data_IF_192477254245
#
_entry.id   IF_192477254245
#
_cell.length_a   1.000
_cell.length_b   1.000
_cell.length_c   1.000
_cell.angle_alpha   90.00
_cell.angle_beta   90.00
_cell.angle_gamma   90.00
#
_symmetry.space_group_name_H-M   'P 1'
#
loop_
_entity.id
_entity.type
_entity.pdbx_description
1 polymer ?
#
# COMPACT_ATOMS: atom_id res chain seq x y z
N UNK A 1 6.94 -62.16 3.91
CA UNK A 1 7.75 -62.82 3.96
C UNK A 1 9.09 -61.89 5.04
N UNK A 2 9.04 -62.14 6.13
CA UNK A 2 10.05 -61.01 6.68
C UNK A 2 11.63 -61.68 7.26
N UNK A 3 12.49 -61.57 6.73
CA UNK A 3 13.72 -61.36 7.13
C UNK A 3 14.82 -60.38 7.25
N UNK A 4 14.96 -59.19 8.37
CA UNK A 4 15.82 -59.55 9.35
C UNK A 4 17.29 -59.61 9.16
N UNK A 5 18.03 -58.20 9.22
CA UNK A 5 19.07 -58.23 10.29
C UNK A 5 19.82 -58.53 10.52
N UNK A 6 21.26 -57.99 11.30
CA UNK A 6 22.57 -58.38 11.61
C UNK A 6 23.81 -58.23 10.98
N UNK A 7 24.81 -56.81 10.90
CA UNK A 7 25.16 -56.90 12.32
C UNK A 7 26.44 -57.90 12.45
N UNK A 8 27.76 -57.37 12.36
CA UNK A 8 29.16 -58.30 12.90
C UNK A 8 29.95 -57.68 13.34
N UNK A 9 30.09 -58.32 14.78
CA UNK A 9 30.74 -57.27 15.99
C UNK A 9 32.14 -57.92 16.40
N UNK A 10 33.56 -56.86 16.51
CA UNK A 10 34.97 -57.37 17.29
C UNK A 10 35.87 -57.90 16.29
N UNK A 11 36.61 -57.50 16.52
CA UNK A 11 37.23 -57.34 17.79
C UNK A 11 38.60 -57.67 17.76
N UNK A 12 39.99 -56.91 18.72
CA UNK A 12 41.06 -57.46 18.86
C UNK A 12 42.41 -56.30 18.03
N UNK A 13 43.01 -55.14 18.49
CA UNK A 13 43.69 -55.52 19.80
C UNK A 13 45.22 -55.32 19.72
N UNK A 14 46.17 -54.64 19.69
CA UNK A 14 47.74 -55.07 20.17
C UNK A 14 48.44 -53.89 20.59
N UNK A 15 48.09 -54.12 22.04
CA UNK A 15 49.03 -53.43 22.90
C UNK A 15 49.92 -52.16 22.92
N UNK A 16 50.43 -50.91 23.77
CA UNK A 16 51.41 -50.41 23.89
C UNK A 16 52.68 -50.56 24.59
N UNK A 17 53.34 -49.73 24.16
CA UNK A 17 54.31 -48.64 25.49
C UNK A 17 55.46 -48.67 24.75
N UNK A 18 55.96 -46.99 24.66
CA UNK A 18 57.18 -46.46 25.06
C UNK A 18 57.14 -44.95 25.74
N UNK A 19 57.01 -44.95 26.47
CA UNK A 19 56.91 -43.82 27.52
C UNK A 19 58.33 -43.07 27.61
N UNK A 20 58.55 -41.97 26.69
CA UNK A 20 60.18 -41.44 27.30
C UNK A 20 59.23 -39.79 27.93
N UNK A 21 59.34 -39.43 29.11
CA UNK A 21 59.05 -38.25 29.02
C UNK A 21 60.21 -37.22 29.23
N UNK A 22 59.91 -36.08 28.45
CA UNK A 22 60.82 -34.68 28.35
C UNK A 22 59.65 -33.45 28.57
N UNK A 23 59.63 -32.60 29.61
CA UNK A 23 59.18 -31.91 30.19
C UNK A 23 59.65 -30.81 29.87
N UNK A 24 59.42 -30.27 28.42
CA UNK A 24 59.45 -28.87 28.65
C UNK A 24 58.53 -27.78 28.39
N UNK A 25 57.90 -27.22 29.72
CA UNK A 25 57.28 -26.08 29.60
C UNK A 25 57.45 -24.86 28.72
N UNK A 26 57.12 -24.54 27.83
CA UNK A 26 56.78 -23.29 27.42
C UNK A 26 55.72 -22.87 27.02
N UNK A 27 55.60 -21.67 28.06
CA UNK A 27 54.51 -21.07 27.79
C UNK A 27 53.61 -21.11 26.25
N UNK A 28 52.15 -20.84 26.62
CA UNK A 28 51.36 -20.51 25.68
C UNK A 28 51.43 -19.36 25.21
N UNK A 29 51.69 -18.69 24.53
CA UNK A 29 52.29 -17.46 23.83
C UNK A 29 50.81 -17.26 23.83
N UNK A 30 50.19 -15.77 24.41
CA UNK A 30 49.20 -15.30 24.11
C UNK A 30 48.90 -15.27 22.69
N UNK A 31 47.60 -15.96 22.20
CA UNK A 31 47.05 -15.82 20.95
C UNK A 31 46.66 -13.85 21.00
N UNK A 32 47.96 -13.65 20.30
CA UNK A 32 48.13 -12.08 19.79
C UNK A 32 47.06 -11.84 19.08
N UNK A 33 45.78 -11.28 20.53
CA UNK A 33 44.74 -10.44 19.16
C UNK A 33 45.06 -9.60 17.92
N UNK A 34 45.16 -9.70 16.79
CA UNK A 34 45.44 -8.66 15.74
C UNK A 34 44.67 -7.92 16.35
N UNK A 35 45.78 -6.79 16.04
CA UNK A 35 45.47 -5.35 16.10
C UNK A 35 44.25 -5.21 15.04
N UNK A 36 42.98 -5.29 15.32
CA UNK A 36 41.99 -4.38 14.94
C UNK A 36 42.35 -3.21 14.05
N UNK A 37 42.66 -3.18 13.21
CA UNK A 37 43.21 -2.14 12.75
C UNK A 37 42.02 -1.24 12.41
N UNK A 38 41.91 -0.35 12.60
CA UNK A 38 40.53 0.43 12.85
C UNK A 38 40.06 0.57 11.64
N UNK A 39 38.44 0.37 11.18
CA UNK A 39 37.85 0.23 10.29
C UNK A 39 37.77 1.91 9.57
N UNK A 40 39.09 2.71 9.32
CA UNK A 40 39.13 3.76 8.57
C UNK A 40 38.66 3.53 7.23
N UNK A 41 38.15 2.94 6.62
CA UNK A 41 37.77 2.47 4.96
C UNK A 41 36.15 2.73 5.32
N UNK A 42 35.24 4.05 5.29
CA UNK A 42 33.93 4.14 5.27
C UNK A 42 32.99 3.39 4.69
N UNK A 43 33.19 2.87 3.44
CA UNK A 43 32.60 1.42 2.91
C UNK A 43 32.54 0.40 4.04
N UNK A 44 33.81 -0.73 4.59
CA UNK A 44 33.73 -1.02 5.76
C UNK A 44 32.63 -0.91 6.87
N UNK A 45 32.82 0.61 7.13
CA UNK A 45 32.13 0.68 8.22
C UNK A 45 30.28 0.96 8.02
N UNK A 46 30.42 1.20 6.73
CA UNK A 46 28.81 1.19 6.22
C UNK A 46 28.19 -0.29 6.39
N UNK A 47 29.20 -1.43 5.78
CA UNK A 47 28.20 -2.68 5.90
C UNK A 47 28.90 -2.92 7.46
N UNK A 48 29.74 -2.61 8.51
CA UNK A 48 29.49 -3.09 9.90
C UNK A 48 28.20 -2.46 10.10
N UNK A 49 27.53 -1.19 10.04
CA UNK A 49 26.05 -0.56 10.34
C UNK A 49 25.23 -1.24 9.79
N UNK A 50 25.36 -2.10 8.22
CA UNK A 50 24.61 -2.42 7.68
C UNK A 50 23.96 -3.56 8.39
N UNK A 51 25.02 -4.36 9.11
CA UNK A 51 24.81 -5.87 9.83
C UNK A 51 23.95 -5.48 11.19
N UNK A 52 24.44 -4.13 11.57
CA UNK A 52 23.70 -3.99 13.10
C UNK A 52 22.22 -3.43 12.85
N UNK A 53 21.73 -2.46 11.62
CA UNK A 53 20.37 -2.23 11.35
C UNK A 53 19.42 -3.60 11.21
N UNK A 54 19.89 -3.98 10.30
CA UNK A 54 19.54 -5.66 10.02
C UNK A 54 18.65 -5.99 11.37
N UNK A 55 19.22 -5.93 12.46
CA UNK A 55 18.74 -6.03 13.86
C UNK A 55 17.59 -5.30 14.34
N UNK A 56 17.30 -3.99 13.71
CA UNK A 56 16.28 -3.05 13.86
C UNK A 56 17.17 -1.77 14.25
N UNK A 57 16.82 -0.62 12.94
CA UNK A 57 17.83 0.74 13.27
C UNK A 57 16.55 1.27 13.77
N UNK A 58 17.45 2.20 15.50
CA UNK A 58 16.90 3.18 15.78
C UNK A 58 16.05 4.45 14.86
N UNK A 59 14.85 4.83 15.88
CA UNK A 59 14.00 5.06 15.05
C UNK A 59 13.88 6.72 14.46
N UNK A 60 14.90 7.24 15.55
CA UNK A 60 15.47 8.57 14.95
C UNK A 60 16.93 8.64 13.92
N UNK A 61 16.84 7.08 13.27
CA UNK A 61 17.95 7.34 12.52
C UNK A 61 17.15 7.81 10.89
N UNK A 62 17.63 8.72 10.37
CA UNK A 62 17.17 9.25 8.99
C UNK A 62 17.39 8.10 7.73
N UNK A 63 19.03 8.37 7.91
CA UNK A 63 19.63 8.17 6.68
C UNK A 63 20.94 7.73 7.48
N UNK A 64 21.89 6.88 6.78
CA UNK A 64 23.36 6.66 6.99
C UNK A 64 24.23 6.01 5.98
N UNK A 65 25.20 6.79 5.29
CA UNK A 65 25.83 6.95 4.30
C UNK A 65 27.67 7.04 4.03
N UNK A 66 28.13 6.98 2.94
CA UNK A 66 29.20 7.23 2.72
C UNK A 66 29.15 8.31 1.83
N UNK A 67 29.39 9.51 2.44
CA UNK A 67 30.01 11.17 1.81
C UNK A 67 30.98 10.49 1.18
N UNK A 68 30.49 10.58 0.11
CA UNK A 68 32.03 10.79 -1.08
C UNK A 68 32.90 12.24 -1.32
N UNK A 69 32.23 13.03 -0.77
CA UNK A 69 33.57 14.39 -1.09
C UNK A 69 33.80 14.46 0.31
N UNK A 70 33.32 13.93 1.64
CA UNK A 70 34.45 14.25 2.87
C UNK A 70 34.90 12.68 3.37
N UNK A 71 34.25 11.72 2.55
CA UNK A 71 35.31 10.21 3.10
C UNK A 71 34.69 9.85 4.15
N UNK A 72 33.71 10.37 4.84
CA UNK A 72 33.29 9.97 6.39
C UNK A 72 31.91 9.05 5.99
N UNK A 73 31.79 8.57 6.55
CA UNK A 73 30.02 8.22 6.97
C UNK A 73 29.18 9.10 7.84
N UNK A 74 28.34 9.50 7.11
CA UNK A 74 27.12 10.30 7.16
C UNK A 74 25.80 9.69 7.83
N UNK A 75 25.92 9.79 9.50
CA UNK A 75 24.27 9.51 10.06
C UNK A 75 23.62 10.46 10.33
N UNK A 76 22.53 10.51 9.73
CA UNK A 76 21.34 11.97 9.95
C UNK A 76 20.33 11.35 10.71
N UNK A 77 20.09 12.13 11.89
CA UNK A 77 19.67 11.70 12.95
C UNK A 77 18.08 12.86 12.64
N UNK A 78 17.07 12.63 12.95
CA UNK A 78 15.31 13.33 13.13
C UNK A 78 15.50 13.97 14.27
N UNK A 79 16.05 13.48 15.77
CA UNK A 79 16.34 14.42 16.57
C UNK A 79 17.73 14.24 17.34
N UNK A 80 17.77 14.14 18.86
CA UNK A 80 19.05 13.80 19.46
C UNK A 80 19.12 12.82 19.43
N UNK A 81 20.75 12.56 19.29
CA UNK A 81 21.38 11.44 19.56
C UNK A 81 20.81 10.76 20.79
N UNK A 82 20.54 9.33 20.59
CA UNK A 82 20.54 8.22 22.24
C UNK A 82 21.28 7.22 22.09
N UNK A 83 21.05 6.06 23.21
CA UNK A 83 21.80 5.56 23.38
C UNK A 83 21.61 4.05 22.31
N UNK A 84 20.43 4.28 21.72
CA UNK A 84 20.38 2.96 20.64
C UNK A 84 20.58 3.59 19.41
N UNK A 85 21.56 4.96 19.53
CA UNK A 85 21.98 5.18 18.33
C UNK A 85 24.02 4.76 18.97
N UNK A 86 24.00 5.18 20.02
CA UNK A 86 25.75 4.95 20.74
C UNK A 86 25.97 3.49 20.37
N UNK A 87 24.83 2.64 20.54
CA UNK A 87 24.68 1.23 20.35
C UNK A 87 24.95 0.90 18.94
N UNK A 88 24.39 1.61 18.34
CA UNK A 88 24.66 1.14 16.51
C UNK A 88 25.68 1.61 16.07
N UNK A 89 26.45 2.87 16.57
CA UNK A 89 27.98 3.50 16.54
C UNK A 89 29.12 2.92 17.28
N UNK A 90 28.78 1.67 17.69
CA UNK A 90 29.52 1.71 19.30
C UNK A 90 30.81 0.40 18.12
N UNK A 91 32.42 1.19 18.66
CA UNK A 91 33.29 1.00 18.64
C UNK A 91 33.86 1.23 16.88
N UNK A 92 33.46 2.16 16.09
CA UNK A 92 33.29 2.65 15.20
C UNK A 92 34.12 4.23 15.24
N UNK A 93 35.12 4.23 15.09
CA UNK A 93 36.36 5.41 14.97
C UNK A 93 35.45 6.80 14.67
N UNK A 94 35.23 7.83 15.67
CA UNK A 94 34.83 8.88 15.95
C UNK A 94 35.19 9.82 14.44
N UNK A 95 36.39 9.30 14.00
CA UNK A 95 37.01 10.02 12.59
C UNK A 95 36.65 10.07 11.85
N UNK A 96 35.70 8.81 11.79
CA UNK A 96 34.43 8.86 10.25
C UNK A 96 33.88 8.93 10.01
N UNK A 97 32.98 9.11 11.30
CA UNK A 97 31.52 9.37 11.25
C UNK A 97 31.07 11.00 11.47
N UNK A 98 30.45 11.33 10.84
CA UNK A 98 29.70 12.69 10.64
C UNK A 98 28.14 12.55 11.18
N UNK A 99 28.05 12.22 12.54
CA UNK A 99 26.45 12.27 13.21
C UNK A 99 25.81 13.79 13.00
N UNK A 100 24.82 14.22 12.15
CA UNK A 100 24.41 15.24 12.19
C UNK A 100 23.04 15.08 12.76
N UNK A 101 22.55 15.86 13.50
CA UNK A 101 20.79 16.16 13.80
C UNK A 101 19.62 16.94 13.45
N UNK A 102 18.84 16.83 13.97
CA UNK A 102 17.53 17.87 13.08
C UNK A 102 16.86 17.41 11.63
N UNK A 103 17.83 16.03 10.78
CA UNK A 103 17.70 16.30 9.26
C UNK A 103 15.64 16.03 9.67
N UNK A 104 15.02 16.74 8.49
CA UNK A 104 13.76 16.10 8.11
C UNK A 104 13.50 14.67 8.24
N UNK A 105 12.68 14.08 8.83
CA UNK A 105 12.36 12.82 8.91
C UNK A 105 12.27 12.34 7.54
N UNK A 106 12.36 11.40 6.51
CA UNK A 106 12.25 10.74 5.26
C UNK A 106 10.78 10.05 5.21
N UNK A 107 10.21 10.48 4.65
CA UNK A 107 8.60 10.03 4.45
C UNK A 107 8.17 9.60 2.87
N UNK A 108 7.87 8.39 2.85
CA UNK A 108 7.13 8.25 0.97
C UNK A 108 6.42 9.71 0.76
N UNK A 109 6.14 10.20 -0.08
CA UNK A 109 5.36 10.92 -0.75
C UNK A 109 3.55 10.41 -0.62
N UNK A 110 2.68 10.32 0.00
CA UNK A 110 1.46 10.25 -0.06
C UNK A 110 0.97 10.35 -1.22
N UNK A 111 0.35 9.01 -0.98
CA UNK A 111 -0.07 8.17 -2.14
C UNK A 111 -1.95 9.37 -2.44
N UNK A 112 -1.76 10.05 -3.47
CA UNK A 112 -3.02 10.92 -3.84
C UNK A 112 -4.00 10.42 -4.50
N UNK A 113 -5.07 10.26 -3.47
CA UNK A 113 -5.71 9.12 -3.72
C UNK A 113 -7.16 9.82 -4.72
N UNK A 114 -7.81 9.45 -5.77
CA UNK A 114 -8.95 10.19 -6.18
C UNK A 114 -9.84 9.27 -7.01
N UNK A 115 -10.86 9.73 -7.55
CA UNK A 115 -12.17 9.19 -8.52
C UNK A 115 -10.90 8.87 -9.29
N UNK A 116 -11.74 7.53 -10.12
CA UNK A 116 -10.96 6.79 -11.02
C UNK A 116 -9.94 5.84 -10.91
N UNK A 117 -9.14 5.91 -9.50
CA UNK A 117 -7.96 5.18 -9.10
C UNK A 117 -8.67 3.63 -9.03
N UNK A 118 -7.83 2.87 -9.10
CA UNK A 118 -7.88 1.46 -9.08
C UNK A 118 -7.94 1.21 -7.20
N UNK A 119 -8.84 0.33 -6.87
CA UNK A 119 -9.10 0.09 -4.97
C UNK A 119 -9.00 -1.80 -5.45
N UNK A 120 -8.33 -2.43 -4.51
CA UNK A 120 -8.14 -3.75 -3.80
C UNK A 120 -8.40 -4.11 -2.62
N UNK A 121 -9.23 -4.85 -2.51
CA UNK A 121 -9.39 -5.71 -1.43
C UNK A 121 -9.53 -7.40 -1.84
N UNK A 122 -8.27 -7.86 -1.37
CA UNK A 122 -8.14 -9.08 -1.92
C UNK A 122 -7.69 -9.49 -3.32
N UNK A 123 -8.52 -10.68 -3.69
CA UNK A 123 -8.86 -10.54 -5.08
C UNK A 123 -9.15 -9.71 -5.79
N UNK A 124 -10.49 -9.02 -5.14
CA UNK A 124 -11.35 -7.75 -5.93
C UNK A 124 -10.98 -6.62 -6.17
N UNK A 125 -10.75 -5.91 -7.61
CA UNK A 125 -10.34 -5.22 -8.42
C UNK A 125 -11.36 -4.35 -8.43
N UNK A 126 -11.41 -2.94 -8.42
CA UNK A 126 -12.71 -2.34 -8.38
C UNK A 126 -12.08 -0.72 -8.76
N UNK A 127 -12.82 0.38 -8.96
CA UNK A 127 -12.56 1.73 -9.01
C UNK A 127 -13.51 2.24 -8.17
N UNK A 128 -12.62 3.72 -7.53
CA UNK A 128 -12.61 3.84 -6.67
C UNK A 128 -13.35 5.37 -7.39
N UNK A 129 -14.92 5.45 -6.43
CA UNK A 129 -15.59 6.55 -7.22
C UNK A 129 -15.62 7.71 -6.92
N UNK A 130 -16.38 8.46 -5.51
CA UNK A 130 -15.89 9.93 -5.12
C UNK A 130 -15.12 10.19 -3.59
N UNK A 131 -14.55 10.65 -3.56
CA UNK A 131 -14.49 11.06 -1.83
C UNK A 131 -15.51 11.94 -1.29
N UNK A 132 -15.41 11.42 -0.25
CA UNK A 132 -16.73 12.54 0.52
C UNK A 132 -16.53 12.71 1.67
N UNK A 133 -17.40 13.04 3.06
CA UNK A 133 -17.01 13.30 4.39
C UNK A 133 -18.07 12.99 5.34
N UNK A 134 -18.12 12.82 6.39
CA UNK A 134 -19.30 13.09 7.57
C UNK A 134 -18.33 13.15 8.60
N UNK A 135 -18.80 13.88 9.58
CA UNK A 135 -18.40 14.08 10.95
C UNK A 135 -16.52 14.08 11.69
N UNK A 136 -16.26 14.93 10.31
CA UNK A 136 -14.71 14.80 9.99
C UNK A 136 -14.00 13.50 9.55
N UNK A 137 -14.71 12.44 9.15
CA UNK A 137 -13.78 11.50 8.69
C UNK A 137 -13.86 11.54 6.95
N UNK A 138 -12.67 11.09 6.47
CA UNK A 138 -13.22 10.74 4.86
C UNK A 138 -13.45 9.39 4.87
N UNK A 139 -14.41 9.30 3.92
CA UNK A 139 -14.62 8.25 3.03
C UNK A 139 -14.79 7.88 1.94
N UNK A 140 -14.62 6.90 1.06
CA UNK A 140 -14.09 6.25 -0.40
C UNK A 140 -15.54 5.93 -0.89
N UNK A 141 -16.44 6.15 -1.70
CA UNK A 141 -17.41 5.38 -2.21
C UNK A 141 -16.65 5.00 -3.16
N UNK A 142 -17.48 3.59 -3.51
CA UNK A 142 -17.42 2.54 -4.38
C UNK A 142 -18.61 1.75 -4.64
N UNK A 143 -18.79 0.54 -5.77
CA UNK A 143 -19.84 -0.15 -6.01
C UNK A 143 -20.42 -0.88 -4.81
N UNK A 144 -21.68 -1.34 -3.83
CA UNK A 144 -21.64 -1.75 -3.41
C UNK A 144 -21.81 -3.67 -3.16
N UNK A 145 -21.86 -4.04 -4.54
CA UNK A 145 -21.07 -5.44 -4.87
C UNK A 145 -19.67 -5.73 -4.22
N UNK A 146 -18.93 -4.75 -4.99
CA UNK A 146 -17.57 -4.52 -4.12
C UNK A 146 -17.24 -4.91 -2.73
N UNK A 147 -17.91 -4.00 -2.35
CA UNK A 147 -17.45 -3.81 -0.84
C UNK A 147 -18.53 -4.99 -0.27
N UNK A 148 -19.67 -5.64 -0.54
CA UNK A 148 -20.10 -7.26 0.21
C UNK A 148 -19.02 -8.00 0.51
N UNK A 149 -19.18 -8.29 1.83
CA UNK A 149 -18.36 -9.65 2.59
C UNK A 149 -16.75 -9.07 2.33
N UNK A 150 -16.40 -7.82 2.01
CA UNK A 150 -14.55 -7.35 1.87
C UNK A 150 -14.01 -7.04 3.23
N UNK A 151 -12.85 -6.79 3.70
CA UNK A 151 -12.24 -6.48 4.75
C UNK A 151 -10.94 -5.25 4.38
N UNK A 152 -9.96 -5.61 3.49
CA UNK A 152 -9.00 -4.50 3.65
C UNK A 152 -8.92 -4.08 2.47
N UNK A 153 -9.00 -2.49 2.28
CA UNK A 153 -9.18 -1.96 0.93
C UNK A 153 -7.44 -1.14 0.85
N UNK A 154 -7.16 -1.15 0.07
CA UNK A 154 -5.83 -0.48 -0.43
C UNK A 154 -6.22 -0.12 -2.01
N UNK A 155 -5.62 1.22 -1.87
CA UNK A 155 -5.27 1.84 -3.23
C UNK A 155 -3.97 1.38 -4.44
N UNK A 156 -4.29 0.89 -5.40
CA UNK A 156 -3.18 0.86 -6.37
C UNK A 156 -2.65 2.17 -6.87
N UNK A 157 -1.43 2.64 -6.35
CA UNK A 157 -0.76 3.28 -6.68
C UNK A 157 0.42 3.10 -8.01
N UNK A 158 1.16 4.00 -8.64
CA UNK A 158 2.16 3.73 -9.65
C UNK A 158 3.22 3.10 -9.35
N UNK A 159 3.48 2.07 -10.23
CA UNK A 159 4.25 0.91 -10.06
C UNK A 159 3.74 -0.58 -9.36
N UNK A 160 2.77 -0.69 -9.31
CA UNK A 160 1.81 -1.68 -8.73
C UNK A 160 2.02 -1.72 -7.21
N UNK A 161 2.36 -0.51 -6.38
CA UNK A 161 2.58 -0.45 -4.74
C UNK A 161 0.87 -0.35 -4.49
N UNK A 162 0.50 -1.69 -3.39
CA UNK A 162 -0.29 -1.18 -2.49
C UNK A 162 -0.50 -0.32 -1.59
N UNK A 163 -0.96 0.50 -1.63
CA UNK A 163 -1.71 1.69 -0.18
C UNK A 163 -2.46 1.43 0.53
N UNK A 164 -2.39 0.90 2.13
CA UNK A 164 -3.90 0.79 2.31
C UNK A 164 -4.51 1.44 2.39
N UNK A 165 -5.68 1.80 2.61
CA UNK A 165 -6.72 2.56 2.90
C UNK A 165 -7.79 2.70 4.51
N UNK A 166 -7.90 1.16 4.10
CA UNK A 166 -9.06 0.99 5.67
C UNK A 166 -9.06 -0.37 5.65
N UNK A 167 -9.10 -0.60 6.90
CA UNK A 167 -9.66 -2.18 7.23
C UNK A 167 -11.31 -2.30 7.35
N UNK A 168 -12.12 -1.90 7.05
CA UNK A 168 -13.53 -1.76 7.20
C UNK A 168 -13.81 -1.28 5.68
N UNK A 169 -15.38 -1.75 5.48
CA UNK A 169 -16.03 -1.50 4.42
C UNK A 169 -17.29 -1.51 4.36
N UNK A 170 -18.36 -0.84 4.55
CA UNK A 170 -20.06 -0.71 4.61
C UNK A 170 -20.55 -0.77 3.13
N UNK A 171 -21.67 -1.86 2.84
CA UNK A 171 -22.41 -1.65 2.09
C UNK A 171 -23.49 -1.32 2.62
N UNK A 172 -24.93 -0.20 0.94
CA UNK A 172 -25.72 0.21 1.97
C UNK A 172 -26.94 -1.07 1.63
N UNK A 173 -27.80 -1.14 2.13
CA UNK A 173 -29.05 -1.63 2.34
C UNK A 173 -29.86 -1.80 1.30
N UNK A 174 -31.18 -2.42 1.28
CA UNK A 174 -32.11 -2.00 -0.13
C UNK A 174 -32.04 -2.18 -1.34
N UNK A 175 -30.88 -2.92 -2.09
CA UNK A 175 -30.76 -2.96 -3.41
C UNK A 175 -30.04 -1.52 -4.04
N UNK A 176 -29.36 -1.22 -3.04
CA UNK A 176 -28.38 0.41 -3.70
C UNK A 176 -27.10 -0.39 -3.66
N UNK A 177 -26.28 -0.32 -5.36
CA UNK A 177 -25.45 -0.58 -5.72
C UNK A 177 -24.27 0.25 -5.06
N UNK A 178 -24.09 0.75 -3.72
CA UNK A 178 -23.32 1.52 -3.10
C UNK A 178 -22.43 1.12 -2.06
N UNK A 179 -21.59 1.43 -2.15
CA UNK A 179 -20.44 1.04 -0.62
C UNK A 179 -19.44 1.93 0.48
N UNK A 180 -19.00 2.27 1.01
CA UNK A 180 -18.14 2.95 1.54
C UNK A 180 -16.77 2.46 2.33
N UNK A 181 -15.63 2.98 2.11
CA UNK A 181 -14.24 2.67 3.19
C UNK A 181 -14.15 3.92 3.53
N UNK A 182 -13.92 3.65 5.08
CA UNK A 182 -13.53 4.94 5.92
C UNK A 182 -11.71 4.60 5.10
N UNK A 183 -11.32 5.65 5.38
CA UNK A 183 -10.11 6.47 4.91
C UNK A 183 -9.31 6.03 6.77
N UNK A 184 -8.30 5.03 6.56
CA UNK A 184 -7.79 5.01 8.49
C UNK A 184 -6.56 4.88 8.21
N UNK A 185 -5.81 4.41 6.64
CA UNK A 185 -4.26 4.13 6.42
C UNK A 185 -3.92 5.68 6.64
N UNK A 186 -2.32 5.84 7.42
CA UNK A 186 -1.72 6.61 7.57
C UNK A 186 -0.51 7.22 5.99
N UNK A 187 -0.52 8.13 5.30
CA UNK A 187 -0.10 8.31 4.08
C UNK A 187 -0.75 8.15 2.94
N UNK A 188 -2.29 8.28 3.09
CA UNK A 188 -3.55 8.39 2.05
C UNK A 188 -3.92 10.26 1.70
N UNK A 189 -3.44 10.57 0.95
CA UNK A 189 -4.01 11.97 0.99
C UNK A 189 -5.21 11.74 -0.19
N UNK A 190 -6.36 12.44 0.37
CA UNK A 190 -7.53 12.30 -0.48
C UNK A 190 -7.94 13.63 -1.50
N UNK A 191 -8.01 13.48 -2.33
CA UNK A 191 -8.26 14.45 -3.39
C UNK A 191 -9.80 14.62 -3.81
N UNK A 192 -10.61 15.50 -3.92
CA UNK A 192 -11.83 16.15 -4.52
C UNK A 192 -12.04 15.81 -5.77
N UNK A 193 -11.22 15.09 -6.34
CA UNK A 193 -10.82 15.13 -8.03
C UNK A 193 -11.24 13.54 -8.74
N UNK A 194 -11.74 13.99 -9.85
CA UNK A 194 -12.22 12.36 -10.85
C UNK A 194 -11.06 12.44 -12.15
N UNK A 195 -9.94 11.48 -11.88
CA UNK A 195 -8.93 12.15 -12.86
C UNK A 195 -8.13 12.95 -12.83
N UNK A 196 -7.84 14.05 -13.94
CA UNK A 196 -7.69 15.63 -13.62
C UNK A 196 -9.02 16.71 -13.39
N UNK A 197 -10.22 16.01 -13.47
CA UNK A 197 -11.46 16.82 -13.56
C UNK A 197 -11.60 17.11 -11.65
N UNK A 198 -11.73 18.41 -11.07
CA UNK A 198 -12.48 18.99 -10.08
C UNK A 198 -13.93 18.77 -9.34
N UNK A 199 -13.85 18.16 -8.69
CA UNK A 199 -15.21 17.79 -8.07
C UNK A 199 -15.70 19.20 -7.46
N UNK A 200 -17.19 19.92 -8.21
CA UNK A 200 -17.62 21.30 -7.76
C UNK A 200 -19.14 20.87 -7.33
N UNK A 201 -19.77 19.92 -7.53
CA UNK A 201 -20.81 19.82 -6.83
C UNK A 201 -21.49 18.13 -7.53
N UNK A 202 -23.01 17.98 -7.19
CA UNK A 202 -23.66 16.76 -7.93
C UNK A 202 -24.80 17.60 -8.38
N UNK A 203 -24.89 18.19 -9.07
CA UNK A 203 -26.23 18.84 -9.67
C UNK A 203 -26.34 17.61 -11.08
N UNK A 204 -27.46 16.88 -11.51
CA UNK A 204 -28.16 15.89 -11.87
C UNK A 204 -27.96 16.47 -13.62
N UNK A 205 -27.46 15.75 -14.10
CA UNK A 205 -27.50 15.90 -15.91
C UNK A 205 -28.90 15.43 -16.41
N UNK A 206 -29.53 16.01 -17.22
CA UNK A 206 -30.51 15.38 -17.66
C UNK A 206 -29.97 14.63 -18.94
N UNK A 207 -31.17 13.90 -19.53
CA UNK A 207 -30.82 12.77 -20.71
C UNK A 207 -30.19 13.55 -21.63
N UNK A 208 -29.72 13.23 -22.73
CA UNK A 208 -28.22 14.08 -23.38
C UNK A 208 -27.34 14.70 -23.02
N UNK A 209 -27.57 14.83 -21.95
CA UNK A 209 -25.99 15.52 -21.40
C UNK A 209 -24.85 14.56 -21.54
N UNK A 210 -23.99 15.08 -21.92
CA UNK A 210 -22.92 14.51 -22.10
C UNK A 210 -22.13 14.24 -20.34
N UNK A 211 -21.15 13.05 -19.97
CA UNK A 211 -20.70 12.68 -18.94
C UNK A 211 -19.82 11.51 -19.28
N UNK A 212 -18.88 11.52 -18.52
CA UNK A 212 -17.75 10.29 -18.61
C UNK A 212 -17.47 9.76 -17.46
N UNK A 213 -17.65 8.38 -17.57
CA UNK A 213 -16.82 7.15 -16.57
C UNK A 213 -15.53 7.08 -16.44
N UNK A 214 -15.27 7.19 -15.14
CA UNK A 214 -13.82 7.00 -15.05
C UNK A 214 -13.30 5.54 -14.36
N UNK A 215 -12.78 4.34 -14.73
CA UNK A 215 -12.75 3.22 -14.66
C UNK A 215 -11.43 2.70 -14.48
N UNK A 216 -11.10 1.57 -13.63
CA UNK A 216 -10.08 1.23 -13.32
C UNK A 216 -9.45 0.00 -14.95
N UNK A 217 -10.48 -0.12 -15.58
CA UNK A 217 -10.07 -1.07 -16.57
C UNK A 217 -10.35 -0.05 -18.08
N UNK A 218 -11.70 0.33 -18.03
CA UNK A 218 -11.73 0.96 -19.22
C UNK A 218 -11.04 2.37 -19.46
N UNK A 219 -10.33 2.89 -18.65
CA UNK A 219 -10.01 4.46 -18.59
C UNK A 219 -10.75 5.53 -18.42
N UNK A 220 -11.07 6.16 -19.06
CA UNK A 220 -11.82 7.56 -19.13
C UNK A 220 -12.75 7.06 -20.47
N UNK A 221 -13.87 6.85 -20.68
CA UNK A 221 -14.74 6.79 -21.28
C UNK A 221 -15.91 7.72 -21.13
N UNK A 222 -16.36 8.28 -22.32
CA UNK A 222 -17.57 9.75 -22.22
C UNK A 222 -18.60 9.03 -23.36
N UNK A 223 -19.95 9.55 -22.98
CA UNK A 223 -21.00 9.03 -23.70
C UNK A 223 -22.20 10.56 -22.89
N UNK A 224 -23.45 9.49 -23.62
CA UNK A 224 -25.01 10.41 -22.57
C UNK A 224 -25.54 10.25 -22.22
N UNK A 225 -26.29 10.50 -21.16
CA UNK A 225 -27.13 10.21 -20.19
C UNK A 225 -28.32 9.71 -21.31
N UNK A 226 -28.96 8.97 -20.71
CA UNK A 226 -30.11 8.17 -22.01
C UNK A 226 -31.17 7.60 -21.75
N UNK A 227 -31.17 7.86 -19.98
CA UNK A 227 -32.25 7.61 -19.46
C UNK A 227 -32.22 7.83 -17.81
N UNK A 228 -33.33 8.28 -17.40
CA UNK A 228 -33.26 8.45 -15.64
C UNK A 228 -34.26 7.78 -14.93
N UNK A 229 -34.06 7.24 -13.66
CA UNK A 229 -35.06 6.43 -12.76
C UNK A 229 -35.60 4.79 -13.36
N UNK A 230 -34.39 4.24 -13.65
CA UNK A 230 -34.28 2.96 -14.38
C UNK A 230 -34.43 1.96 -13.25
N UNK A 231 -35.45 0.75 -13.25
CA UNK A 231 -35.00 -0.57 -12.44
C UNK A 231 -34.67 -1.26 -13.69
N UNK A 232 -33.44 -1.78 -13.31
CA UNK A 232 -32.97 -2.43 -13.73
C UNK A 232 -32.23 -3.93 -13.40
N UNK A 233 -31.93 -5.05 -14.14
CA UNK A 233 -32.51 -6.38 -13.67
C UNK A 233 -30.84 -6.97 -13.45
N UNK A 234 -29.79 -6.93 -12.65
CA UNK A 234 -28.41 -7.79 -12.95
C UNK A 234 -28.62 -9.07 -11.94
N UNK A 235 -28.56 -9.91 -13.29
CA UNK A 235 -28.53 -11.40 -13.47
C UNK A 235 -29.54 -11.74 -11.55
N UNK A 236 -30.54 -11.23 -11.77
CA UNK A 236 -31.80 -11.94 -10.61
C UNK A 236 -31.55 -10.64 -9.69
N UNK A 237 -30.68 -9.57 -9.44
CA UNK A 237 -30.71 -8.41 -8.63
C UNK A 237 -31.69 -7.19 -9.37
N UNK A 238 -32.11 -6.92 -8.68
CA UNK A 238 -33.40 -5.68 -8.93
C UNK A 238 -32.28 -4.26 -8.45
N UNK A 239 -32.38 -3.31 -9.39
CA UNK A 239 -31.64 -2.51 -8.66
C UNK A 239 -32.64 -0.96 -9.18
N UNK A 240 -32.92 0.08 -8.05
CA UNK A 240 -33.92 0.90 -8.90
C UNK A 240 -33.33 2.38 -8.68
N UNK A 241 -34.41 3.11 -9.37
CA UNK A 241 -33.84 4.41 -9.72
C UNK A 241 -32.31 4.95 -10.51
N UNK A 242 -31.87 4.26 -11.28
CA UNK A 242 -30.58 3.73 -11.95
C UNK A 242 -30.46 4.58 -13.15
N UNK A 243 -29.70 5.66 -13.11
CA UNK A 243 -29.63 6.35 -14.04
C UNK A 243 -28.73 5.34 -15.39
N UNK A 244 -29.01 5.76 -16.98
CA UNK A 244 -28.74 4.67 -17.75
C UNK A 244 -28.07 5.76 -18.93
N UNK A 245 -25.93 5.17 -19.62
CA UNK A 245 -26.16 6.15 -20.09
C UNK A 245 -25.32 5.07 -21.43
N UNK A 246 -24.56 5.84 -22.79
CA UNK A 246 -24.40 5.06 -23.91
C UNK A 246 -23.19 4.64 -23.50
N UNK A 247 -22.49 4.82 -22.58
CA UNK A 247 -20.87 4.33 -22.52
C UNK A 247 -20.98 2.95 -21.91
N UNK A 248 -19.64 2.57 -23.01
CA UNK A 248 -19.65 0.68 -22.63
C UNK A 248 -18.69 0.89 -21.32
N UNK A 249 -18.75 -0.37 -20.84
CA UNK A 249 -18.13 -0.64 -19.35
C UNK A 249 -17.19 -1.79 -19.11
N UNK A 250 -16.79 -2.30 -18.65
CA UNK A 250 -15.86 -3.57 -18.63
C UNK A 250 -15.89 -3.79 -17.10
N UNK A 251 -15.90 -5.03 -16.56
CA UNK A 251 -15.07 -5.78 -15.41
C UNK A 251 -14.29 -4.86 -14.50
N UNK A 252 -14.37 -4.56 -13.35
CA UNK A 252 -13.51 -3.70 -12.66
C UNK A 252 -13.47 -2.02 -12.83
N UNK A 253 -14.48 -1.98 -14.01
CA UNK A 253 -15.00 -0.46 -13.46
C UNK A 253 -15.87 -0.12 -12.45
N UNK A 254 -16.19 -1.11 -12.23
CA UNK A 254 -17.60 -1.05 -11.15
C UNK A 254 -17.38 -0.26 -9.77
N UNK A 255 -17.85 0.65 -9.54
CA UNK A 255 -17.40 1.77 -8.83
C UNK A 255 -16.86 2.94 -8.89
N UNK A 256 -16.70 3.06 -10.29
CA UNK A 256 -15.90 4.35 -10.97
C UNK A 256 -16.95 5.13 -10.89
N UNK A 257 -16.39 6.81 -11.08
CA UNK A 257 -17.00 7.25 -11.13
C UNK A 257 -17.74 8.23 -12.45
N UNK A 258 -19.06 8.71 -12.59
CA UNK A 258 -19.72 9.30 -13.66
C UNK A 258 -19.31 10.84 -13.11
N UNK A 259 -19.00 11.73 -13.94
CA UNK A 259 -18.48 12.79 -13.82
C UNK A 259 -18.92 13.80 -14.95
N UNK A 260 -19.50 15.29 -15.11
CA UNK A 260 -19.27 15.96 -16.47
C UNK A 260 -18.19 16.49 -16.38
N UNK A 261 -17.84 17.19 -17.67
CA UNK A 261 -16.71 17.80 -17.83
C UNK A 261 -16.70 19.75 -16.90
N UNK A 262 -17.72 20.04 -16.43
CA UNK A 262 -17.94 20.80 -15.41
C UNK A 262 -17.63 20.64 -14.21
N UNK A 263 -17.73 19.34 -13.60
CA UNK A 263 -17.31 18.90 -12.38
C UNK A 263 -18.73 18.61 -11.92
N UNK A 264 -19.44 18.05 -12.52
CA UNK A 264 -20.80 17.72 -11.20
C UNK A 264 -20.73 16.17 -11.35
N UNK A 265 -20.67 15.78 -10.25
CA UNK A 265 -20.72 14.27 -9.74
C UNK A 265 -21.76 13.82 -10.34
N UNK A 266 -22.21 12.89 -11.00
CA UNK A 266 -23.34 12.15 -11.33
C UNK A 266 -23.78 10.68 -10.34
N UNK A 267 -23.00 9.96 -10.53
CA UNK A 267 -22.97 8.89 -9.46
C UNK A 267 -21.67 7.89 -9.43
N UNK A 268 -22.58 6.45 -9.08
CA UNK A 268 -21.31 5.07 -8.64
C UNK A 268 -21.41 4.13 -9.92
N UNK A 269 -20.69 3.64 -10.90
CA UNK A 269 -21.26 2.78 -11.82
C UNK A 269 -21.14 1.22 -11.19
N UNK A 270 -22.21 0.92 -11.29
CA UNK A 270 -22.77 -0.45 -10.79
C UNK A 270 -23.13 -1.62 -11.46
N UNK A 271 -23.15 -1.39 -12.93
CA UNK A 271 -22.46 -2.60 -13.70
C UNK A 271 -23.32 -1.99 -15.72
N UNK A 272 -22.64 -2.78 -16.46
CA UNK A 272 -23.57 -2.55 -18.25
C UNK A 272 -22.65 -3.44 -18.98
N UNK A 273 -23.11 -3.34 -20.12
CA UNK A 273 -22.56 -4.31 -21.34
C UNK A 273 -21.05 -3.77 -21.95
N UNK A 274 -20.36 -4.68 -22.60
CA UNK A 274 -19.37 -4.70 -23.65
C UNK A 274 -19.95 -4.34 -25.01
N UNK A 275 -18.82 -3.83 -26.36
CA UNK A 275 -19.59 -4.09 -27.08
C UNK A 275 -20.14 -2.38 -27.96
N UNK A 276 -20.54 -2.81 -29.26
CA UNK A 276 -21.32 -1.93 -29.66
C UNK A 276 -22.96 -1.57 -29.49
N UNK A 277 -23.33 -0.21 -29.17
CA UNK A 277 -24.77 -0.44 -28.41
C UNK A 277 -24.79 -0.65 -27.48
N UNK A 278 -23.67 -1.07 -26.50
CA UNK A 278 -23.50 -1.19 -24.74
C UNK A 278 -24.60 -0.33 -24.28
N UNK A 279 -24.92 -0.25 -23.08
CA UNK A 279 -25.60 0.54 -22.24
C UNK A 279 -24.63 0.14 -20.66
N UNK A 280 -24.32 1.17 -20.10
CA UNK A 280 -24.16 0.87 -18.61
C UNK A 280 -25.17 1.68 -17.57
N UNK A 281 -25.08 1.20 -16.27
CA UNK A 281 -25.98 1.63 -15.64
C UNK A 281 -24.75 2.17 -13.89
N UNK A 282 -25.59 3.80 -13.34
CA UNK A 282 -24.86 3.97 -12.34
C UNK A 282 -26.05 4.56 -11.29
N UNK A 283 -26.04 4.24 -9.91
CA UNK A 283 -26.44 5.01 -9.26
C UNK A 283 -26.21 6.15 -8.87
N UNK A 284 -27.40 6.76 -9.15
CA UNK A 284 -27.03 8.59 -8.57
C UNK A 284 -26.51 8.63 -7.31
N UNK A 285 -25.53 10.00 -7.37
CA UNK A 285 -24.72 10.14 -6.70
C UNK A 285 -25.43 10.86 -4.98
N UNK A 286 -26.88 11.40 -5.51
CA UNK A 286 -27.86 11.65 -4.63
C UNK A 286 -28.22 10.94 -4.01
N UNK A 287 -28.91 10.05 -3.99
CA UNK A 287 -29.04 8.28 -3.20
C UNK A 287 -28.01 7.92 -2.37
N UNK A 288 -26.77 7.89 -3.39
CA UNK A 288 -25.57 7.32 -2.90
C UNK A 288 -24.98 7.89 -1.59
N UNK A 289 -24.93 9.14 -1.71
CA UNK A 289 -24.14 10.35 -0.14
C UNK A 289 -25.50 10.16 0.86
N UNK A 290 -27.06 9.52 0.70
CA UNK A 290 -27.69 9.95 1.38
C UNK A 290 -27.69 8.56 2.68
N UNK A 291 -27.60 7.64 1.42
CA UNK A 291 -27.72 5.85 1.81
C UNK A 291 -26.61 6.03 3.13
N UNK A 292 -25.60 6.86 3.51
CA UNK A 292 -24.25 6.91 4.04
C UNK A 292 -24.02 8.11 5.47
N UNK A 293 -24.90 9.09 4.81
CA UNK A 293 -24.96 10.50 5.57
C UNK A 293 -24.04 11.38 5.11
N UNK A 294 -23.51 11.08 4.30
CA UNK A 294 -22.23 11.56 3.70
C UNK A 294 -22.19 12.84 2.51
N UNK A 295 -21.01 14.00 2.91
CA UNK A 295 -21.21 14.80 2.22
C UNK A 295 -19.91 15.04 1.16
N UNK A 296 -19.79 14.84 -0.52
CA UNK A 296 -19.48 14.66 -1.33
C UNK A 296 -18.23 15.81 -0.73
N UNK A 297 -16.97 15.37 -1.28
CA UNK A 297 -15.69 16.01 -0.94
C UNK A 297 -15.21 16.88 -2.69
N UNK A 298 -15.50 17.97 -2.27
CA UNK A 298 -15.34 19.13 -3.33
C UNK A 298 -14.21 20.04 -3.56
N UNK A 299 -13.56 20.15 -4.68
CA UNK A 299 -12.56 21.03 -4.81
C UNK A 299 -12.36 22.78 -5.82
#
# INVERSE_FOLDING_TARGET
MSVRLRRVICGVAIVAAAVTTLLAATLSAPASAAPVTALLDPAAVKALIDGRAALGLPAEVADYGVDEQSGRLVVELTGSRTPAVDALLSGVDPNVLDVRTDAPAPRHHAAAVKGGDTIISGSRRCTLGFAATARGRTWLLTAGHCTRGSGTWSVETAGDVLTPIGSQARTASAGTDVGVVPVTGSGVQVRGLVGSVAVRGSTPAAVGSPVCLYGSTSGRVCGTVTGLDRTVNFEGTIQYGMTATSICSAEGDSGGPYITSSGQAQGIHSGGGTGRGCTSYLTPIGPALSAFGLRLLTS
#
